data_IF_186437215119
#
_entry.id   IF_186437215119
#
_cell.length_a   1.000
_cell.length_b   1.000
_cell.length_c   1.000
_cell.angle_alpha   90.00
_cell.angle_beta   90.00
_cell.angle_gamma   90.00
#
_symmetry.space_group_name_H-M   'P 1'
#
loop_
_entity.id
_entity.type
_entity.pdbx_description
1 polymer ?
#
# COMPACT_ATOMS: atom_id res chain seq x y z
N UNK A 1 34.87 -17.61 5.15
CA UNK A 1 34.45 -16.46 4.35
C UNK A 1 32.34 -17.74 4.40
N UNK A 2 31.68 -17.23 4.86
CA UNK A 2 29.83 -17.63 5.08
C UNK A 2 29.70 -18.22 3.85
N UNK A 3 29.57 -19.33 3.80
CA UNK A 3 28.96 -19.78 2.83
C UNK A 3 27.16 -19.29 2.64
N UNK A 4 26.94 -18.34 1.11
CA UNK A 4 25.80 -17.83 0.88
C UNK A 4 24.92 -19.13 0.69
N UNK A 5 23.64 -18.83 1.86
CA UNK A 5 22.46 -20.06 1.42
C UNK A 5 21.83 -19.78 -0.04
N UNK A 6 21.24 -20.67 -0.50
CA UNK A 6 20.59 -20.44 -2.02
C UNK A 6 19.22 -19.92 -1.47
N UNK A 7 18.83 -19.50 -0.16
CA UNK A 7 17.07 -19.37 0.64
C UNK A 7 17.69 -17.72 0.41
N UNK A 8 18.86 -17.47 0.79
CA UNK A 8 19.14 -15.84 0.87
C UNK A 8 19.01 -15.54 -0.07
N UNK A 9 19.40 -16.15 -1.06
CA UNK A 9 19.37 -14.97 -2.69
C UNK A 9 18.11 -15.07 -2.97
N UNK A 10 17.35 -15.88 -2.99
CA UNK A 10 15.82 -16.12 -3.71
C UNK A 10 15.17 -14.75 -2.45
N UNK A 11 15.49 -14.90 -0.94
CA UNK A 11 14.90 -13.77 -0.13
C UNK A 11 15.35 -12.60 -0.70
N UNK A 12 16.61 -11.80 -1.16
CA UNK A 12 16.89 -11.42 -2.19
C UNK A 12 16.33 -10.87 -3.21
N UNK A 13 16.09 -11.40 -3.98
CA UNK A 13 15.04 -11.16 -5.36
C UNK A 13 14.31 -10.84 -5.33
N UNK A 14 13.20 -11.76 -4.18
CA UNK A 14 11.57 -11.51 -3.62
C UNK A 14 11.32 -10.18 -2.70
N UNK A 15 12.63 -9.63 -2.38
CA UNK A 15 12.30 -8.30 -2.14
C UNK A 15 12.64 -7.08 -2.56
N UNK A 16 12.88 -7.32 -3.95
CA UNK A 16 12.82 -5.97 -5.12
C UNK A 16 13.19 -4.84 -4.09
N UNK A 17 14.46 -5.14 -3.82
CA UNK A 17 15.03 -3.92 -3.00
C UNK A 17 15.04 -3.29 -2.16
N UNK A 18 14.06 -3.60 -1.14
CA UNK A 18 13.58 -3.38 -0.04
C UNK A 18 14.64 -3.59 1.24
N UNK A 19 14.46 -2.59 2.00
CA UNK A 19 15.60 -3.04 3.37
C UNK A 19 15.22 -4.31 3.79
N UNK A 20 15.94 -5.00 4.60
CA UNK A 20 15.91 -6.21 5.54
C UNK A 20 16.58 -5.88 6.63
N UNK A 21 15.76 -6.25 7.76
CA UNK A 21 16.40 -6.15 9.24
C UNK A 21 17.37 -7.75 9.07
N UNK A 22 18.33 -7.10 9.21
CA UNK A 22 19.41 -8.35 9.83
C UNK A 22 19.96 -8.42 11.49
N UNK A 23 19.61 -8.96 12.25
CA UNK A 23 20.04 -8.75 13.58
C UNK A 23 19.99 -10.08 14.45
N UNK A 24 20.90 -10.52 14.70
CA UNK A 24 21.18 -11.79 15.50
C UNK A 24 20.48 -12.75 14.26
N UNK A 25 19.53 -14.02 15.06
CA UNK A 25 19.03 -15.05 14.09
C UNK A 25 18.09 -14.41 13.40
N UNK A 26 17.72 -12.89 13.17
CA UNK A 26 16.59 -12.68 12.48
C UNK A 26 16.97 -12.26 10.91
N UNK A 27 16.51 -12.89 9.93
CA UNK A 27 16.49 -12.14 9.00
C UNK A 27 15.11 -11.59 7.86
N UNK A 28 14.53 -10.76 8.14
CA UNK A 28 13.27 -10.02 8.08
C UNK A 28 13.18 -8.90 6.86
N UNK A 29 11.88 -8.98 5.96
CA UNK A 29 11.55 -8.05 5.09
C UNK A 29 10.78 -7.28 6.40
N UNK A 30 11.47 -6.58 7.20
CA UNK A 30 11.21 -5.58 8.24
C UNK A 30 11.70 -4.32 7.92
N UNK A 31 11.49 -2.98 8.03
CA UNK A 31 11.95 -1.81 7.79
C UNK A 31 11.32 -1.09 9.06
N UNK A 32 11.98 -0.17 10.41
CA UNK A 32 11.91 0.59 10.99
C UNK A 32 11.41 1.96 10.45
N UNK A 33 10.20 2.62 9.95
CA UNK A 33 9.97 3.97 9.19
C UNK A 33 10.66 5.03 10.42
N UNK A 34 10.04 4.45 11.45
CA UNK A 34 10.88 5.46 12.99
C UNK A 34 10.56 4.31 14.39
N UNK A 35 10.84 4.93 15.25
CA UNK A 35 11.14 4.34 16.18
C UNK A 35 10.38 3.59 16.43
N UNK A 36 9.17 3.60 16.27
CA UNK A 36 7.72 3.20 16.61
C UNK A 36 6.41 2.97 15.50
N UNK A 37 7.09 2.90 14.32
CA UNK A 37 6.01 2.47 13.35
C UNK A 37 7.33 1.65 12.34
N UNK A 38 7.02 0.57 12.41
CA UNK A 38 7.53 -0.71 11.84
C UNK A 38 6.77 -0.93 10.09
N UNK A 39 7.63 -1.16 9.00
CA UNK A 39 6.86 -1.61 7.64
C UNK A 39 7.48 -2.42 7.06
N UNK A 40 6.27 -3.74 7.01
CA UNK A 40 7.04 -5.12 6.92
C UNK A 40 6.45 -5.73 5.29
N UNK A 41 6.95 -7.02 4.81
CA UNK A 41 6.38 -7.51 3.97
C UNK A 41 5.21 -8.87 4.80
N UNK A 42 4.81 -9.08 3.80
CA UNK A 42 3.48 -10.04 4.57
C UNK A 42 4.05 -11.50 5.68
N UNK A 43 3.89 -11.72 6.91
CA UNK A 43 3.95 -12.70 7.23
C UNK A 43 3.50 -13.93 6.27
N UNK A 44 4.26 -15.58 6.60
CA UNK A 44 3.43 -16.25 5.68
C UNK A 44 3.55 -17.52 6.23
N UNK A 45 2.83 -18.21 6.05
CA UNK A 45 3.27 -20.41 7.00
C UNK A 45 3.03 -20.57 5.00
N UNK A 46 3.69 -22.06 5.74
CA UNK A 46 3.45 -23.28 4.71
C UNK A 46 4.93 -23.07 3.91
N UNK A 47 4.80 -23.38 2.62
CA UNK A 47 5.14 -23.06 1.36
C UNK A 47 6.28 -21.75 1.02
N UNK A 48 4.98 -20.91 1.27
CA UNK A 48 5.78 -19.25 0.72
C UNK A 48 6.41 -18.63 1.84
N UNK A 49 6.89 -19.38 3.24
CA UNK A 49 7.80 -18.67 4.02
C UNK A 49 9.10 -19.24 3.33
N UNK A 50 9.33 -19.65 2.70
CA UNK A 50 10.36 -20.15 1.76
C UNK A 50 11.27 -19.09 1.27
N UNK A 51 10.50 -17.96 0.86
CA UNK A 51 10.63 -17.01 -0.11
C UNK A 51 10.39 -15.77 0.49
N UNK A 52 9.47 -15.65 1.57
CA UNK A 52 8.80 -14.31 2.45
C UNK A 52 9.58 -14.53 3.83
N UNK A 53 8.66 -13.24 4.71
CA UNK A 53 8.70 -13.86 6.08
C UNK A 53 8.07 -14.99 6.41
N UNK A 54 8.51 -15.35 7.36
CA UNK A 54 8.46 -16.56 7.60
C UNK A 54 7.35 -16.42 9.59
N UNK A 55 5.91 -16.65 9.73
CA UNK A 55 5.08 -15.98 10.59
C UNK A 55 5.79 -16.06 12.20
N UNK A 56 6.65 -16.71 12.22
CA UNK A 56 7.04 -17.86 13.92
C UNK A 56 8.21 -16.13 13.63
N UNK A 57 8.84 -16.64 12.47
CA UNK A 57 10.19 -15.52 13.12
C UNK A 57 10.17 -14.09 13.20
N UNK A 58 8.56 -13.42 12.48
CA UNK A 58 8.13 -11.93 12.46
C UNK A 58 7.64 -11.92 14.32
N UNK A 59 6.93 -12.95 14.67
CA UNK A 59 6.34 -13.34 16.23
C UNK A 59 7.47 -13.34 17.23
N UNK A 60 8.60 -14.21 16.86
CA UNK A 60 9.54 -14.49 17.77
C UNK A 60 10.35 -13.27 17.84
N UNK A 61 10.57 -11.78 16.76
CA UNK A 61 11.11 -10.95 16.42
C UNK A 61 10.10 -9.88 17.69
N UNK A 62 8.65 -9.96 17.31
CA UNK A 62 8.17 -8.70 18.09
C UNK A 62 7.95 -8.94 19.10
N UNK A 63 7.84 -10.34 19.98
CA UNK A 63 8.08 -11.13 21.20
C UNK A 63 9.54 -10.81 21.86
N UNK A 64 10.26 -10.65 21.55
CA UNK A 64 11.85 -10.51 21.71
C UNK A 64 12.32 -9.10 22.03
N UNK A 65 11.79 -8.25 21.49
CA UNK A 65 12.12 -6.73 21.05
C UNK A 65 11.40 -5.80 21.53
N UNK A 66 9.80 -6.44 21.52
CA UNK A 66 8.85 -5.46 21.69
C UNK A 66 7.53 -5.63 22.29
N UNK A 67 8.15 -7.08 23.01
CA UNK A 67 6.75 -7.98 23.92
C UNK A 67 5.89 -7.14 24.76
N UNK A 68 4.38 -7.41 24.89
CA UNK A 68 3.12 -6.76 25.13
C UNK A 68 3.17 -5.06 24.48
N UNK A 69 4.32 -4.72 23.82
CA UNK A 69 3.68 -3.09 23.43
C UNK A 69 3.80 -3.21 21.50
N UNK A 70 3.62 -4.52 21.05
CA UNK A 70 3.41 -4.32 19.62
C UNK A 70 1.48 -4.55 19.16
N UNK A 71 1.32 -3.26 18.05
CA UNK A 71 0.32 -3.85 17.63
C UNK A 71 0.15 -4.09 16.44
N UNK A 72 0.10 -5.22 15.43
CA UNK A 72 -0.32 -5.41 14.19
C UNK A 72 -1.29 -4.87 13.22
N UNK A 73 -1.14 -4.19 12.27
CA UNK A 73 -2.37 -4.06 11.16
C UNK A 73 -1.48 -4.72 10.11
N UNK A 74 -2.99 -5.16 9.38
CA UNK A 74 -2.92 -5.91 7.97
C UNK A 74 -4.09 -4.96 6.94
N UNK A 75 -2.95 -4.87 6.11
CA UNK A 75 -3.78 -4.05 4.82
C UNK A 75 -4.05 -4.84 3.73
N UNK A 76 -3.74 -5.97 3.87
CA UNK A 76 -4.73 -7.24 2.84
C UNK A 76 -5.87 -7.53 3.31
N UNK A 77 -6.19 -7.99 2.05
CA UNK A 77 -7.44 -8.74 2.29
C UNK A 77 -7.73 -10.40 2.68
N UNK A 78 -6.04 -10.69 2.88
CA UNK A 78 -5.81 -12.38 3.55
C UNK A 78 -5.54 -12.04 4.83
N UNK A 79 -6.53 -12.51 5.18
CA UNK A 79 -6.34 -13.11 6.78
C UNK A 79 -5.51 -14.61 7.01
N UNK A 80 -4.73 -14.43 8.22
CA UNK A 80 -3.83 -16.06 8.60
C UNK A 80 -4.17 -16.05 9.94
N UNK A 81 -3.72 -17.02 10.39
CA UNK A 81 -3.41 -17.46 12.05
C UNK A 81 -2.83 -16.55 12.53
N UNK A 82 -3.52 -15.13 12.93
CA UNK A 82 -3.06 -14.25 14.54
C UNK A 82 -2.46 -14.92 15.25
N UNK A 83 -2.77 -16.55 15.68
CA UNK A 83 -2.21 -16.93 17.52
C UNK A 83 -0.87 -16.40 17.64
N UNK A 84 0.57 -16.96 16.73
CA UNK A 84 1.46 -16.43 16.61
C UNK A 84 2.08 -14.93 17.12
N UNK A 85 1.18 -13.82 16.90
CA UNK A 85 1.13 -12.75 17.19
C UNK A 85 -0.07 -11.95 18.70
N UNK A 86 -0.37 -12.80 19.54
CA UNK A 86 -0.99 -12.72 20.57
C UNK A 86 -2.18 -12.37 19.95
N UNK A 87 -2.74 -12.40 18.89
CA UNK A 87 -4.04 -12.17 18.40
C UNK A 87 -4.28 -10.62 18.54
N UNK A 88 -2.91 -9.82 18.48
CA UNK A 88 -3.14 -8.58 18.49
C UNK A 88 -2.85 -7.56 16.99
N UNK A 89 -3.97 -7.98 16.37
CA UNK A 89 -4.11 -7.76 14.60
C UNK A 89 -5.15 -6.95 14.64
N UNK A 90 -5.11 -5.28 13.84
CA UNK A 90 -6.22 -4.55 13.15
C UNK A 90 -6.44 -4.86 12.20
N UNK A 91 -7.34 -5.70 11.40
CA UNK A 91 -7.53 -5.94 9.68
C UNK A 91 -8.56 -4.68 9.36
N UNK A 92 -7.67 -3.53 8.29
CA UNK A 92 -8.05 -3.02 7.36
C UNK A 92 -7.93 -2.84 6.13
N UNK A 93 -8.37 -4.18 5.33
CA UNK A 93 -7.85 -4.66 4.14
C UNK A 93 -8.60 -3.89 3.04
N UNK A 94 -7.99 -3.79 2.01
CA UNK A 94 -8.19 -3.02 0.82
C UNK A 94 -7.75 -3.47 -0.43
N UNK A 95 -8.18 -3.39 -1.65
CA UNK A 95 -8.12 -4.07 -2.52
C UNK A 95 -6.44 -3.61 -2.79
N UNK A 96 -5.39 -4.78 -3.85
CA UNK A 96 -4.18 -4.28 -4.52
C UNK A 96 -3.80 -3.33 -5.52
N UNK A 97 -3.23 -2.41 -5.11
CA UNK A 97 -2.73 -1.05 -6.29
C UNK A 97 -4.07 -0.16 -5.89
N UNK A 98 -4.92 -0.50 -4.97
CA UNK A 98 -5.50 0.51 -4.96
C UNK A 98 -5.59 1.17 -3.86
N UNK A 99 -6.15 3.17 -3.43
CA UNK A 99 -6.01 3.49 -2.62
C UNK A 99 -7.05 3.13 -1.64
N UNK A 100 -6.91 3.05 -0.20
CA UNK A 100 -8.12 2.99 0.97
C UNK A 100 -8.92 4.00 0.57
N UNK A 101 -10.59 3.76 1.05
CA UNK A 101 -11.48 4.87 1.45
C UNK A 101 -10.82 5.77 2.30
N UNK A 102 -11.38 6.74 2.09
CA UNK A 102 -10.87 8.26 2.98
C UNK A 102 -11.19 7.89 4.21
N UNK A 103 -12.60 7.56 4.85
CA UNK A 103 -12.81 7.03 5.89
C UNK A 103 -12.37 5.80 6.89
N UNK A 104 -11.71 5.18 5.79
CA UNK A 104 -10.81 3.87 6.62
C UNK A 104 -9.28 4.45 7.05
N UNK A 105 -8.52 5.66 6.08
CA UNK A 105 -7.45 6.17 6.26
C UNK A 105 -7.73 6.97 7.54
N UNK A 106 -8.73 8.04 8.04
CA UNK A 106 -9.59 8.51 9.56
C UNK A 106 -9.11 7.52 10.14
N UNK A 107 -10.03 6.07 9.99
CA UNK A 107 -10.20 5.42 11.33
C UNK A 107 -8.38 4.35 11.60
N UNK A 108 -7.72 4.44 10.64
CA UNK A 108 -6.45 3.76 10.80
C UNK A 108 -5.73 4.41 11.00
N UNK A 109 -5.24 6.37 11.12
CA UNK A 109 -4.80 6.67 11.87
C UNK A 109 -5.39 7.18 13.46
N UNK A 110 -6.99 6.85 13.49
CA UNK A 110 -6.85 7.16 14.71
C UNK A 110 -6.73 5.74 15.67
N UNK A 111 -7.03 5.06 15.04
CA UNK A 111 -6.53 3.50 15.72
C UNK A 111 -4.82 3.66 16.02
N UNK A 112 -3.96 3.85 15.13
CA UNK A 112 -2.63 4.16 15.68
C UNK A 112 -1.98 5.17 16.10
N UNK A 113 -2.81 6.13 16.63
CA UNK A 113 -2.77 7.24 17.35
C UNK A 113 -3.24 6.81 18.70
N UNK A 114 -4.43 6.38 19.06
CA UNK A 114 -4.92 5.95 19.78
C UNK A 114 -3.65 4.69 20.90
N UNK A 115 -3.34 3.70 19.97
CA UNK A 115 -2.36 2.51 20.56
C UNK A 115 -0.62 3.38 20.92
N UNK A 116 -0.25 4.06 19.87
CA UNK A 116 0.70 4.82 20.18
C UNK A 116 0.93 6.03 21.58
N UNK A 117 -0.39 6.35 22.15
CA UNK A 117 -0.23 7.69 22.81
C UNK A 117 -0.22 6.88 23.71
N UNK A 118 -0.58 5.63 24.13
CA UNK A 118 -1.28 5.01 25.26
C UNK A 118 0.12 4.60 26.16
N UNK A 119 0.96 4.04 25.54
CA UNK A 119 2.25 3.78 26.46
C UNK A 119 3.23 4.18 25.39
N UNK A 120 4.65 4.91 25.60
CA UNK A 120 5.77 5.46 25.10
C UNK A 120 6.64 3.73 24.38
N UNK A 121 6.65 2.78 24.75
CA UNK A 121 7.31 1.87 24.44
C UNK A 121 6.23 1.31 23.05
N UNK A 122 4.81 1.70 23.09
CA UNK A 122 4.16 0.59 21.80
C UNK A 122 4.60 1.09 20.46
N UNK A 123 4.99 0.22 19.70
CA UNK A 123 5.14 0.36 18.32
C UNK A 123 3.98 -0.24 17.32
N UNK A 124 3.92 0.05 16.32
CA UNK A 124 2.92 -0.36 15.25
C UNK A 124 3.90 -1.16 14.07
N UNK A 125 2.90 -2.06 13.65
CA UNK A 125 3.94 -3.14 12.48
C UNK A 125 2.84 -3.17 11.56
N UNK A 126 2.81 -2.49 10.47
CA UNK A 126 2.06 -2.10 9.20
C UNK A 126 2.49 -3.17 7.88
N UNK A 127 1.32 -3.79 7.45
CA UNK A 127 1.65 -4.70 6.38
C UNK A 127 0.84 -4.81 5.33
N UNK A 128 1.16 -5.01 4.28
CA UNK A 128 0.39 -5.57 3.26
C UNK A 128 1.18 -7.05 2.17
N UNK A 129 0.95 -7.00 1.10
CA UNK A 129 1.78 -8.03 0.70
C UNK A 129 3.01 -7.59 0.41
N UNK A 130 3.89 -6.77 0.20
CA UNK A 130 5.14 -6.39 -0.04
C UNK A 130 5.51 -5.23 0.86
N UNK A 131 4.89 -4.62 1.81
CA UNK A 131 4.72 -3.33 2.48
C UNK A 131 5.58 -2.34 1.72
N UNK A 132 5.38 -2.11 0.61
CA UNK A 132 5.26 -0.70 -0.24
C UNK A 132 4.14 0.41 -0.14
N UNK A 133 3.46 0.42 -1.41
CA UNK A 133 2.60 1.52 -1.66
C UNK A 133 1.47 1.22 -0.31
N UNK A 134 0.55 0.37 -0.17
CA UNK A 134 -0.44 0.43 0.79
C UNK A 134 -0.15 0.82 2.04
N UNK A 135 0.72 -0.05 2.27
CA UNK A 135 1.51 0.46 3.84
C UNK A 135 1.87 2.09 3.75
N UNK A 136 3.33 2.62 2.71
CA UNK A 136 3.49 3.77 2.92
C UNK A 136 2.32 4.69 2.91
N UNK A 137 0.93 4.38 2.12
CA UNK A 137 -0.32 5.47 2.05
C UNK A 137 -0.77 5.52 3.50
N UNK A 138 -0.85 4.24 4.42
CA UNK A 138 -1.00 4.53 5.90
C UNK A 138 0.16 5.22 6.32
N UNK A 139 1.64 4.82 6.88
CA UNK A 139 2.23 5.63 7.18
C UNK A 139 2.48 6.53 7.07
N UNK A 140 2.58 7.04 5.66
CA UNK A 140 2.79 8.80 5.40
C UNK A 140 1.50 9.82 5.74
N UNK A 141 0.36 8.90 5.84
CA UNK A 141 -0.82 9.86 5.95
C UNK A 141 -0.59 9.85 7.77
N UNK A 142 -0.21 8.54 8.21
CA UNK A 142 -0.09 8.86 10.14
C UNK A 142 0.77 9.96 10.12
N UNK A 143 1.99 10.12 9.66
CA UNK A 143 3.20 10.70 9.86
C UNK A 143 2.29 12.42 9.51
N UNK A 144 1.85 12.60 8.87
CA UNK A 144 1.55 13.70 8.17
C UNK A 144 0.28 14.42 9.90
N UNK A 145 -0.61 13.25 10.03
CA UNK A 145 -1.73 13.57 11.11
C UNK A 145 -0.91 13.50 12.26
N UNK A 146 -0.19 13.23 12.83
CA UNK A 146 1.20 12.97 13.82
C UNK A 146 1.34 14.43 14.08
N UNK A 147 1.81 15.05 13.16
CA UNK A 147 2.72 16.22 12.98
C UNK A 147 3.73 15.90 12.88
N UNK A 148 4.67 14.77 12.59
CA UNK A 148 5.85 14.31 11.81
C UNK A 148 6.27 14.80 10.53
N UNK A 149 5.21 15.38 9.82
CA UNK A 149 5.76 15.65 8.86
C UNK A 149 4.62 16.72 8.79
N UNK A 150 5.25 17.73 7.78
CA UNK A 150 3.71 19.02 7.41
C UNK A 150 3.22 19.04 5.45
N UNK A 151 4.79 18.21 4.87
CA UNK A 151 4.80 17.89 3.09
C UNK A 151 4.39 16.73 2.98
N UNK A 152 3.23 16.28 2.35
CA UNK A 152 3.11 15.12 1.70
C UNK A 152 4.14 14.61 0.59
N UNK A 153 4.79 15.26 -0.40
CA UNK A 153 6.31 14.67 -1.04
C UNK A 153 7.46 14.33 -0.32
N UNK A 154 7.55 15.33 0.55
CA UNK A 154 8.58 15.01 1.46
C UNK A 154 8.48 13.67 2.63
N UNK A 155 7.20 13.57 3.27
CA UNK A 155 7.01 12.52 4.37
C UNK A 155 6.84 11.08 3.00
N UNK A 156 6.30 11.48 1.50
CA UNK A 156 6.76 10.32 0.76
C UNK A 156 7.78 9.74 0.83
N UNK A 157 8.85 10.81 0.43
CA UNK A 157 9.87 10.55 -0.33
C UNK A 157 11.04 9.85 1.27
N UNK A 158 10.59 10.55 2.07
CA UNK A 158 11.21 9.94 3.49
C UNK A 158 10.91 8.25 3.33
N UNK A 159 9.77 8.05 3.70
CA UNK A 159 9.23 6.34 3.57
C UNK A 159 9.81 5.68 2.80
N UNK A 160 10.09 6.04 1.00
CA UNK A 160 10.83 5.52 0.20
C UNK A 160 12.20 5.33 0.32
N UNK A 161 12.94 6.20 0.99
CA UNK A 161 14.67 6.35 1.57
C UNK A 161 14.70 5.48 2.87
N UNK A 162 13.17 5.40 3.74
CA UNK A 162 13.42 4.04 4.67
C UNK A 162 13.54 2.98 4.24
N UNK A 163 12.44 2.60 3.16
CA UNK A 163 11.82 1.45 3.08
C UNK A 163 12.71 0.48 1.99
N UNK A 164 13.00 1.33 1.25
CA UNK A 164 14.01 1.10 -0.13
C UNK A 164 15.42 1.28 -0.41
N UNK A 165 16.25 0.63 -0.93
CA UNK A 165 17.34 0.81 -1.65
C UNK A 165 17.72 0.98 -3.01
N UNK A 166 17.03 1.18 -3.56
CA UNK A 166 16.79 1.03 -4.79
C UNK A 166 16.89 3.18 -5.51
N UNK A 167 18.03 3.08 -6.32
CA UNK A 167 18.40 4.37 -6.35
C UNK A 167 18.08 4.85 -7.60
N UNK A 168 16.85 4.29 -8.12
CA UNK A 168 15.84 4.43 -9.48
C UNK A 168 14.98 5.53 -8.88
N UNK A 169 14.81 5.99 -8.01
CA UNK A 169 13.29 6.35 -7.04
C UNK A 169 12.13 5.97 -6.83
N UNK A 170 12.07 4.14 -7.67
CA UNK A 170 11.55 3.54 -7.28
C UNK A 170 11.48 2.77 -5.66
N UNK A 171 10.22 2.08 -5.28
CA UNK A 171 10.05 0.86 -4.25
C UNK A 171 9.46 1.94 -3.16
N UNK A 172 8.85 2.61 -3.27
CA UNK A 172 7.86 3.75 -2.51
C UNK A 172 6.32 3.41 -2.40
N UNK A 173 5.83 4.95 -2.57
CA UNK A 173 4.32 5.24 -3.35
C UNK A 173 4.25 4.70 -4.56
N UNK A 174 4.25 4.33 -5.46
CA UNK A 174 4.16 4.25 -7.38
C UNK A 174 2.92 4.61 -7.67
N UNK A 175 2.01 4.35 -6.86
CA UNK A 175 0.67 4.32 -7.74
C UNK A 175 0.26 5.44 -7.37
N UNK A 176 0.00 6.12 -8.26
CA UNK A 176 -0.88 7.61 -8.63
C UNK A 176 -2.22 7.98 -7.57
N UNK A 177 -3.23 7.18 -7.40
CA UNK A 177 -4.11 7.19 -6.59
C UNK A 177 -3.74 6.81 -5.44
N UNK A 178 -2.93 6.15 -4.74
CA UNK A 178 -2.26 6.57 -3.28
C UNK A 178 -1.71 7.28 -2.99
N UNK A 179 -0.95 8.06 -3.83
CA UNK A 179 -0.08 9.48 -3.61
C UNK A 179 -1.45 10.32 -3.44
N UNK A 180 -1.98 10.50 -4.16
CA UNK A 180 -3.05 11.42 -4.30
C UNK A 180 -3.99 11.42 -2.85
N UNK A 181 -4.01 10.09 -2.59
CA UNK A 181 -4.55 10.01 -0.83
C UNK A 181 -4.32 10.56 0.13
N UNK A 182 -2.60 10.05 0.03
CA UNK A 182 -1.72 10.94 1.12
C UNK A 182 -1.66 12.76 0.80
N UNK A 183 -2.05 13.10 -0.14
CA UNK A 183 -2.09 14.79 -0.67
C UNK A 183 -3.45 15.03 0.13
N UNK A 184 -4.06 14.11 0.06
CA UNK A 184 -5.70 14.46 0.26
C UNK A 184 -5.14 14.92 1.57
N UNK A 185 -4.82 13.85 2.94
CA UNK A 185 -4.82 13.92 3.94
C UNK A 185 -4.31 15.74 4.31
N UNK A 186 -3.08 15.86 3.65
CA UNK A 186 -1.84 16.79 3.86
C UNK A 186 -2.93 18.23 3.49
N UNK A 187 -3.48 18.35 2.56
CA UNK A 187 -4.52 19.30 2.56
C UNK A 187 -5.47 19.77 3.53
N UNK A 188 -6.31 18.56 3.60
CA UNK A 188 -7.40 18.16 4.93
C UNK A 188 -6.66 18.68 6.15
N UNK A 189 -5.75 17.99 6.57
CA UNK A 189 -5.40 18.86 7.77
C UNK A 189 -4.47 20.66 7.67
N UNK A 190 -3.76 20.97 6.76
CA UNK A 190 -3.78 22.09 6.54
C UNK A 190 -4.95 23.17 6.29
N UNK A 191 -6.41 22.40 6.12
CA UNK A 191 -8.02 23.13 5.66
C UNK A 191 -7.44 23.89 4.70
N UNK A 192 -7.01 23.13 3.60
CA UNK A 192 -6.59 23.85 1.93
C UNK A 192 -8.05 22.88 1.18
N UNK A 193 -8.71 22.08 1.64
CA UNK A 193 -9.64 21.28 1.35
C UNK A 193 -10.44 20.37 2.56
N UNK A 194 -11.79 20.01 2.28
CA UNK A 194 -12.34 19.67 2.66
C UNK A 194 -13.49 18.49 2.50
N UNK A 195 -13.42 17.75 2.87
CA UNK A 195 -14.15 16.39 2.46
C UNK A 195 -15.77 16.65 2.25
N UNK A 196 -16.25 16.58 1.14
CA UNK A 196 -17.57 17.20 0.55
C UNK A 196 -18.49 15.67 0.74
N UNK A 197 -19.64 15.86 1.46
CA UNK A 197 -20.39 15.06 1.63
C UNK A 197 -21.34 15.10 0.23
N UNK A 198 -21.68 16.31 -0.10
CA UNK A 198 -22.68 16.65 -1.26
C UNK A 198 -22.43 15.40 -2.46
N UNK A 199 -23.25 14.67 -2.67
CA UNK A 199 -23.28 14.33 -4.12
C UNK A 199 -22.74 15.02 -5.41
N UNK A 200 -21.89 14.72 -6.44
CA UNK A 200 -21.64 15.11 -7.23
C UNK A 200 -22.34 14.30 -8.77
N UNK A 201 -22.85 14.94 -9.96
CA UNK A 201 -23.39 14.68 -11.15
C UNK A 201 -22.05 14.62 -12.07
N UNK A 202 -21.29 13.28 -12.51
CA UNK A 202 -20.23 13.51 -13.36
C UNK A 202 -21.34 13.64 -14.63
N UNK A 203 -21.39 14.68 -15.31
CA UNK A 203 -21.82 15.33 -17.01
C UNK A 203 -21.04 14.61 -18.02
N UNK A 204 -19.88 14.74 -18.10
CA UNK A 204 -19.01 14.59 -19.27
C UNK A 204 -17.19 14.57 -18.40
N UNK A 205 -16.53 13.35 -19.09
CA UNK A 205 -15.37 13.48 -19.56
C UNK A 205 -14.84 13.82 -20.57
N UNK A 206 -13.68 14.59 -20.48
CA UNK A 206 -13.06 15.04 -21.70
C UNK A 206 -11.44 14.18 -22.14
N UNK A 207 -11.62 13.39 -22.71
CA UNK A 207 -10.05 12.80 -23.00
C UNK A 207 -8.79 13.50 -23.99
N UNK A 208 -7.77 13.76 -23.57
CA UNK A 208 -7.33 14.90 -24.54
C UNK A 208 -6.06 13.78 -24.97
N UNK A 209 -5.37 13.68 -25.71
CA UNK A 209 -4.30 12.84 -26.66
C UNK A 209 -3.44 13.94 -26.67
N UNK A 210 -1.93 13.64 -26.68
CA UNK A 210 -0.64 14.51 -27.16
C UNK A 210 -0.06 13.13 -28.89
N UNK A 211 -0.56 14.00 -29.41
CA UNK A 211 -0.52 13.40 -31.25
C UNK A 211 0.54 12.49 -31.18
N UNK A 212 1.47 12.63 -30.01
CA UNK A 212 3.03 11.81 -29.78
C UNK A 212 2.86 10.36 -28.97
N UNK A 213 1.81 10.17 -28.48
CA UNK A 213 1.72 9.15 -27.54
C UNK A 213 1.15 7.85 -28.45
N UNK A 214 2.26 7.17 -28.46
CA UNK A 214 2.08 5.96 -29.31
C UNK A 214 1.83 4.70 -28.62
N UNK A 215 0.63 4.48 -28.75
CA UNK A 215 -0.50 3.49 -27.91
C UNK A 215 1.30 2.70 -27.73
N UNK A 216 1.21 1.99 -26.38
CA UNK A 216 2.16 1.15 -25.85
C UNK A 216 1.74 -0.19 -26.12
N UNK A 217 2.84 -0.50 -27.43
CA UNK A 217 2.10 -2.05 -27.45
C UNK A 217 2.17 -3.05 -26.69
N UNK A 218 0.99 -3.40 -26.41
CA UNK A 218 0.00 -4.58 -25.69
C UNK A 218 1.05 -5.58 -26.87
N UNK A 219 1.62 -6.38 -26.43
CA UNK A 219 2.36 -7.29 -27.17
C UNK A 219 1.41 -8.33 -26.76
N UNK A 220 0.19 -8.82 -27.48
CA UNK A 220 -0.50 -9.98 -27.78
C UNK A 220 0.11 -10.81 -28.21
N UNK A 221 1.09 -11.89 -27.41
CA UNK A 221 1.64 -12.76 -28.03
C UNK A 221 0.64 -13.71 -29.44
N UNK A 222 0.96 -13.82 -30.89
CA UNK A 222 0.18 -14.36 -31.70
C UNK A 222 -0.77 -13.93 -32.40
N UNK A 223 -0.67 -12.67 -33.20
CA UNK A 223 -0.58 -12.14 -34.44
C UNK A 223 0.55 -11.05 -35.00
N UNK A 224 1.51 -12.30 -36.07
CA UNK A 224 2.15 -12.11 -37.11
C UNK A 224 0.94 -11.18 -38.53
N UNK A 225 1.00 -10.34 -38.15
CA UNK A 225 0.55 -9.61 -39.46
C UNK A 225 0.85 -8.17 -39.44
N UNK A 226 1.93 -7.30 -40.24
CA UNK A 226 1.63 -5.66 -40.20
C UNK A 226 0.47 -5.26 -41.20
N UNK A 227 0.36 -4.33 -40.76
CA UNK A 227 -0.72 -3.40 -41.53
C UNK A 227 -0.70 -2.45 -40.85
N UNK A 228 -0.11 -1.27 -41.10
CA UNK A 228 -0.57 0.08 -40.41
C UNK A 228 -2.13 1.02 -40.59
N UNK A 229 -2.75 -0.07 -39.79
CA UNK A 229 -4.20 0.28 -39.99
C UNK A 229 -3.67 1.64 -38.53
N UNK A 230 -4.11 2.65 -38.72
CA UNK A 230 -4.08 3.72 -37.46
C UNK A 230 -4.89 3.27 -36.54
N UNK A 231 -4.43 2.66 -35.38
CA UNK A 231 -4.47 2.30 -34.41
C UNK A 231 -6.04 2.77 -33.49
N UNK A 232 -6.97 2.72 -34.12
CA UNK A 232 -8.34 3.63 -33.31
C UNK A 232 -8.80 2.75 -31.97
N UNK A 233 -8.84 3.09 -30.98
CA UNK A 233 -9.02 2.89 -29.58
C UNK A 233 -9.96 2.85 -29.65
N UNK A 234 -11.54 2.21 -28.90
CA UNK A 234 -12.46 2.22 -27.84
C UNK A 234 -12.69 2.67 -27.06
N UNK A 235 -12.63 3.55 -26.35
CA UNK A 235 -12.76 3.79 -24.77
C UNK A 235 -13.52 3.08 -24.04
N UNK A 236 -13.88 2.51 -23.24
CA UNK A 236 -15.14 2.02 -22.14
C UNK A 236 -14.71 2.61 -20.92
N UNK A 237 -15.68 3.72 -20.82
CA UNK A 237 -15.73 3.92 -19.03
C UNK A 237 -16.87 3.24 -18.15
N UNK A 238 -15.97 3.09 -17.06
CA UNK A 238 -16.86 2.22 -15.91
C UNK A 238 -16.74 2.95 -14.41
N UNK A 239 -17.94 3.36 -14.41
CA UNK A 239 -17.91 3.94 -12.82
C UNK A 239 -18.06 3.21 -11.64
N UNK A 240 -16.90 3.16 -10.73
CA UNK A 240 -17.38 1.83 -9.61
C UNK A 240 -17.44 2.63 -8.30
N UNK A 241 -18.67 2.81 -7.65
CA UNK A 241 -18.74 3.75 -6.29
C UNK A 241 -18.96 2.33 -4.88
N UNK A 242 -18.43 2.44 -4.27
CA UNK A 242 -18.14 1.72 -2.83
C UNK A 242 -18.34 -0.07 -3.23
N UNK A 243 -17.24 -0.33 -4.29
CA UNK A 243 -17.02 -1.16 -4.63
C UNK A 243 -18.45 -2.06 -6.08
N UNK A 244 -19.31 -1.06 -6.16
CA UNK A 244 -20.37 -1.48 -7.20
C UNK A 244 -19.84 -0.77 -8.27
N UNK A 245 -20.49 -1.37 -9.47
CA UNK A 245 -20.53 -0.90 -11.20
C UNK A 245 -21.79 -0.02 -11.17
N UNK A 246 -21.73 1.36 -10.87
CA UNK A 246 -22.58 1.95 -11.19
C UNK A 246 -22.95 2.53 -12.55
N UNK A 247 -21.69 2.57 -13.40
CA UNK A 247 -22.07 3.01 -14.50
C UNK A 247 -21.25 2.89 -15.87
N UNK A 248 -21.52 1.86 -16.97
CA UNK A 248 -21.15 1.18 -17.87
C UNK A 248 -21.22 2.06 -19.17
N UNK A 249 -19.83 2.50 -19.90
CA UNK A 249 -20.30 3.49 -21.52
C UNK A 249 -20.53 2.36 -22.40
N UNK A 250 -20.95 1.01 -21.98
CA UNK A 250 -21.19 0.11 -23.37
C UNK A 250 -22.35 -0.03 -23.07
N UNK A 251 -22.89 0.07 -22.39
CA UNK A 251 -24.47 -0.18 -21.68
C UNK A 251 -25.65 0.73 -21.65
N UNK A 252 -24.89 1.84 -20.90
CA UNK A 252 -25.55 3.09 -20.36
C UNK A 252 -25.51 2.79 -18.75
N UNK A 253 -26.70 3.72 -18.05
CA UNK A 253 -26.61 4.08 -16.81
C UNK A 253 -27.05 2.47 -16.54
N UNK A 254 -26.46 1.52 -15.29
CA UNK A 254 -26.49 0.69 -14.90
C UNK A 254 -27.73 0.93 -13.44
N UNK A 255 -29.12 0.47 -13.64
CA UNK A 255 -30.30 0.78 -12.48
C UNK A 255 -29.70 0.45 -11.61
N UNK A 256 -29.23 0.47 -10.47
CA UNK A 256 -29.33 0.16 -8.93
C UNK A 256 -29.49 1.30 -8.49
N UNK A 257 -30.80 1.14 -7.70
CA UNK A 257 -31.47 1.99 -6.97
C UNK A 257 -30.37 2.25 -6.11
N UNK A 258 -29.63 3.64 -5.57
CA UNK A 258 -28.72 4.12 -4.77
C UNK A 258 -29.69 5.59 -3.85
N UNK A 259 -29.34 4.83 -2.28
CA UNK A 259 -29.74 5.79 -1.39
C UNK A 259 -28.32 6.48 -1.07
N UNK A 260 -28.15 7.83 -1.44
CA UNK A 260 -26.98 8.54 -1.15
C UNK A 260 -27.58 9.27 0.51
#
# INVERSE_FOLDING_TARGET
MSSVHPLDFIRKIVSHGRKRLVINQFNLDITYITDRIIAMGKPSSGAESLYRNKLKDVADFLNTYHKDHYQVINLSQDQYDYSELNQNVQEFGFGDHHAPFLSDLFGIMQVMNNWLAAEKENIIAIHCKAGKGRTGAVICSYLLYSGQFIDSEECMDFFRIQRSQRVDGGGGIEVESQRRYVRYISEILKREIYPQSEPVKLNKIIITFSVNAKPTKVILKDITKETEEQASFKPVLRIIQQNRLVYDSRWGIIKSIIYI
#
